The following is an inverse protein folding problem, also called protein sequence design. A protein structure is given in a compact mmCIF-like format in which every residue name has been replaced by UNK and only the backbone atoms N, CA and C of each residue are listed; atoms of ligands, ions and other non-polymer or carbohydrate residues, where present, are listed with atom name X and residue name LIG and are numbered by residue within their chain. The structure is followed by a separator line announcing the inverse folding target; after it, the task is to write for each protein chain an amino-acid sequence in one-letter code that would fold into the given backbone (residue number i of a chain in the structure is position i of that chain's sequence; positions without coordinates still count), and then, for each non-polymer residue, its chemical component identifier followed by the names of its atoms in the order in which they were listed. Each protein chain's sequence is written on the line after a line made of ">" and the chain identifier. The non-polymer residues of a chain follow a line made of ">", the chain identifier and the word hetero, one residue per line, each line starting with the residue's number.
data_IF_050996142692
#
_entry.id   IF_050996142692
#
_cell.length_a   1.000
_cell.length_b   1.000
_cell.length_c   1.000
_cell.angle_alpha   90.00
_cell.angle_beta   90.00
_cell.angle_gamma   90.00
#
_symmetry.space_group_name_H-M   'P 1'
#
loop_
_entity.id
_entity.type
_entity.pdbx_description
1 polymer ?
#
# COMPACT_ATOMS: atom_id res chain seq x y z
N UNK A 1 -33.92 7.40 33.55
CA UNK A 1 -32.55 7.64 33.98
C UNK A 1 -31.77 7.25 32.54
N UNK A 2 -31.47 8.17 31.79
CA UNK A 2 -30.90 7.78 30.40
C UNK A 2 -29.16 8.05 30.54
N UNK A 3 -28.83 7.18 30.83
CA UNK A 3 -26.80 7.07 30.86
C UNK A 3 -26.52 7.06 29.54
N UNK A 4 -26.05 8.61 29.42
CA UNK A 4 -25.17 8.69 28.02
C UNK A 4 -24.27 8.33 28.28
N UNK A 5 -23.60 7.44 27.66
CA UNK A 5 -21.99 6.82 27.55
C UNK A 5 -21.26 8.16 26.17
N UNK A 6 -20.50 8.98 27.35
CA UNK A 6 -19.66 9.89 26.03
C UNK A 6 -18.29 9.03 25.80
N UNK A 7 -18.09 8.50 24.23
CA UNK A 7 -16.89 8.30 23.86
C UNK A 7 -15.95 9.11 24.03
N UNK A 8 -15.03 9.01 25.06
CA UNK A 8 -13.63 9.99 24.84
C UNK A 8 -12.97 9.63 23.31
N UNK A 9 -12.86 10.04 22.18
CA UNK A 9 -11.42 9.85 21.17
C UNK A 9 -10.42 10.79 21.55
N UNK A 10 -9.78 10.23 22.28
CA UNK A 10 -8.32 10.16 22.29
C UNK A 10 -7.65 10.98 21.25
N UNK A 11 -7.77 12.49 21.34
CA UNK A 11 -6.53 12.46 19.76
C UNK A 11 -5.46 12.82 20.61
N UNK A 12 -4.15 12.14 20.38
CA UNK A 12 -3.22 12.16 20.72
C UNK A 12 -3.12 13.43 19.80
N UNK A 13 -2.91 14.72 20.03
CA UNK A 13 -2.45 15.86 19.65
C UNK A 13 -0.74 15.83 19.80
N UNK A 14 0.13 15.39 19.41
CA UNK A 14 1.68 15.96 20.18
C UNK A 14 1.91 16.80 19.51
N UNK A 15 1.66 18.08 20.83
CA UNK A 15 2.17 19.47 20.53
C UNK A 15 3.76 19.55 20.17
N UNK A 16 4.20 19.68 18.81
CA UNK A 16 5.92 20.17 18.84
C UNK A 16 5.86 21.32 19.34
N UNK A 17 6.86 21.50 20.73
CA UNK A 17 7.39 22.81 20.69
C UNK A 17 7.77 23.89 20.00
N UNK A 18 7.39 25.28 20.42
CA UNK A 18 7.73 26.21 20.21
C UNK A 18 8.61 26.58 20.54
N UNK A 19 9.80 26.58 19.70
CA UNK A 19 11.33 27.16 20.08
C UNK A 19 11.41 28.49 19.32
N UNK A 20 11.10 29.27 20.16
CA UNK A 20 11.06 31.05 19.98
C UNK A 20 12.36 31.34 19.47
N UNK A 21 12.62 31.29 17.95
CA UNK A 21 14.40 31.82 17.56
C UNK A 21 13.92 33.09 16.38
N UNK A 22 14.62 33.78 16.95
CA UNK A 22 14.84 34.97 15.99
C UNK A 22 14.44 34.56 14.32
N UNK A 23 13.20 35.42 13.54
CA UNK A 23 13.62 36.47 12.95
C UNK A 23 13.23 36.08 11.79
N UNK A 24 13.04 34.36 10.79
CA UNK A 24 12.99 34.09 10.38
C UNK A 24 11.70 33.85 9.61
N UNK A 25 11.27 33.90 8.52
CA UNK A 25 10.20 33.81 7.12
C UNK A 25 9.17 32.63 8.24
N UNK A 26 8.58 32.29 9.01
CA UNK A 26 7.77 31.42 9.15
C UNK A 26 7.57 30.47 7.64
N UNK A 27 7.75 29.79 8.32
CA UNK A 27 7.28 27.99 7.54
C UNK A 27 6.19 27.73 6.95
N UNK A 28 5.62 27.42 5.88
CA UNK A 28 4.51 26.90 5.45
C UNK A 28 4.08 25.66 6.11
N UNK A 29 3.06 25.48 6.72
CA UNK A 29 2.52 24.15 7.39
C UNK A 29 1.08 23.73 6.05
N UNK A 30 2.13 22.69 5.72
CA UNK A 30 1.17 21.65 4.59
C UNK A 30 0.73 20.15 5.71
N UNK A 31 -0.26 20.09 5.76
CA UNK A 31 -0.92 18.66 6.47
C UNK A 31 -0.66 17.81 5.29
N UNK A 32 -0.60 16.70 5.83
CA UNK A 32 -0.61 15.31 5.14
C UNK A 32 -1.54 14.33 5.83
N UNK A 33 -2.46 14.36 4.84
CA UNK A 33 -3.51 13.07 5.63
C UNK A 33 -3.53 11.78 4.74
N UNK A 34 -3.16 11.16 5.80
CA UNK A 34 -3.20 9.69 5.63
C UNK A 34 -4.79 8.92 6.39
N UNK A 35 -5.18 8.37 5.54
CA UNK A 35 -6.39 7.24 5.12
C UNK A 35 -6.53 6.25 6.35
N UNK A 36 -5.36 5.78 6.99
CA UNK A 36 -5.37 4.47 7.81
C UNK A 36 -4.89 4.71 8.44
N UNK A 37 -4.31 3.83 9.14
CA UNK A 37 -4.61 3.92 10.55
C UNK A 37 -3.41 4.42 11.01
N UNK A 38 -2.80 4.60 12.12
CA UNK A 38 -1.45 5.40 12.48
C UNK A 38 -0.61 4.43 12.70
N UNK A 39 -0.86 2.92 12.89
CA UNK A 39 0.24 1.75 12.93
C UNK A 39 0.26 1.09 11.73
N UNK A 40 -0.43 1.70 10.42
CA UNK A 40 -0.01 1.15 8.87
C UNK A 40 0.70 1.90 8.22
N UNK A 41 1.81 1.17 7.63
CA UNK A 41 2.82 1.50 6.90
C UNK A 41 2.79 3.10 6.13
N UNK A 42 1.58 3.50 5.59
CA UNK A 42 1.72 4.94 4.75
C UNK A 42 1.37 5.32 5.93
N UNK A 43 0.78 5.58 6.94
CA UNK A 43 0.59 6.16 8.10
C UNK A 43 2.35 6.83 8.71
N UNK A 44 3.05 5.60 9.30
CA UNK A 44 4.36 5.54 9.42
C UNK A 44 4.96 5.97 8.43
N UNK A 45 4.94 6.16 7.41
CA UNK A 45 5.75 7.01 6.09
C UNK A 45 5.62 8.58 6.04
N UNK A 46 4.59 8.82 6.42
CA UNK A 46 3.86 10.07 6.23
C UNK A 46 4.82 10.71 7.51
N UNK A 47 4.92 10.21 8.93
CA UNK A 47 4.93 10.17 9.78
C UNK A 47 6.54 10.77 10.37
N UNK A 48 7.67 9.50 9.43
CA UNK A 48 8.87 9.78 8.57
C UNK A 48 9.23 10.95 7.88
N UNK A 49 8.45 11.06 7.25
CA UNK A 49 8.31 12.25 6.09
C UNK A 49 8.58 13.70 7.16
N UNK A 50 7.32 13.86 7.54
CA UNK A 50 7.13 14.95 8.50
C UNK A 50 7.53 15.33 9.66
N UNK A 51 8.37 14.43 10.36
CA UNK A 51 9.93 14.05 10.75
C UNK A 51 11.06 14.74 10.39
N UNK A 52 11.29 14.59 9.29
CA UNK A 52 12.62 14.95 8.52
C UNK A 52 12.25 16.26 7.89
N UNK A 53 11.20 16.67 7.52
CA UNK A 53 10.40 17.65 6.67
C UNK A 53 11.33 19.17 7.13
N UNK A 54 11.95 19.77 8.47
CA UNK A 54 12.03 20.48 8.57
C UNK A 54 13.84 20.72 8.36
N UNK A 55 14.37 19.53 8.00
CA UNK A 55 15.96 19.87 7.97
C UNK A 55 16.05 19.69 6.68
N UNK A 56 15.38 19.53 5.64
CA UNK A 56 15.35 19.71 4.21
C UNK A 56 14.53 20.69 3.45
N UNK A 57 13.75 21.46 4.34
CA UNK A 57 13.20 22.89 4.01
C UNK A 57 12.82 24.02 4.65
N UNK A 58 13.33 25.19 4.28
CA UNK A 58 13.29 26.45 5.32
C UNK A 58 11.67 27.11 4.96
N UNK A 59 11.11 27.09 3.97
CA UNK A 59 9.90 26.93 3.28
C UNK A 59 9.08 26.39 4.38
N UNK A 60 8.86 24.89 3.99
CA UNK A 60 7.35 24.02 4.16
C UNK A 60 8.09 22.93 5.22
N UNK A 61 7.51 23.01 6.33
CA UNK A 61 6.73 21.43 6.90
C UNK A 61 5.67 20.97 6.72
N UNK A 62 6.13 19.41 6.95
CA UNK A 62 4.73 18.75 6.69
C UNK A 62 4.46 18.26 8.02
N UNK A 63 3.07 18.29 8.57
CA UNK A 63 2.24 17.43 9.49
C UNK A 63 1.25 16.57 9.02
N UNK A 64 2.15 14.97 8.98
CA UNK A 64 1.39 14.25 9.12
C UNK A 64 0.09 14.18 10.27
N UNK A 65 -1.12 13.83 9.45
CA UNK A 65 -2.51 13.21 10.49
C UNK A 65 -2.95 11.94 10.16
N UNK A 66 -3.06 10.93 10.73
CA UNK A 66 -3.57 9.58 10.54
C UNK A 66 -5.29 9.83 10.73
N UNK A 67 -5.89 9.07 9.83
CA UNK A 67 -7.86 9.82 10.04
C UNK A 67 -8.00 7.85 9.75
N UNK A 68 -8.80 7.37 10.82
CA UNK A 68 -9.38 5.80 10.76
C UNK A 68 -10.83 6.62 9.83
N UNK A 69 -10.97 6.19 8.26
CA UNK A 69 -11.68 6.52 7.76
C UNK A 69 -11.71 5.23 7.13
N UNK A 70 -12.57 5.50 5.65
CA UNK A 70 -12.58 4.99 4.31
C UNK A 70 -11.84 5.88 3.46
N UNK A 71 -10.79 5.62 2.96
CA UNK A 71 -9.91 5.82 1.91
C UNK A 71 -10.83 6.81 0.73
N UNK A 72 -11.82 6.30 0.00
CA UNK A 72 -12.58 6.90 -0.82
C UNK A 72 -13.06 8.20 -0.16
N UNK A 73 -13.32 7.93 0.81
CA UNK A 73 -14.28 9.30 1.44
C UNK A 73 -13.28 10.14 1.91
N UNK A 74 -11.91 9.94 2.24
CA UNK A 74 -10.86 11.14 2.39
C UNK A 74 -10.26 11.75 1.66
N UNK A 75 -10.16 10.93 0.58
CA UNK A 75 -9.59 11.39 -1.11
C UNK A 75 -10.35 12.34 -1.28
N UNK A 76 -12.12 12.09 -1.53
CA UNK A 76 -13.46 13.17 -1.54
C UNK A 76 -12.54 14.29 -1.29
N UNK A 77 -12.74 13.89 0.36
CA UNK A 77 -12.47 15.36 1.03
C UNK A 77 -11.81 16.17 0.67
N UNK A 78 -10.24 15.57 0.62
CA UNK A 78 -9.12 16.64 -0.02
C UNK A 78 -9.33 17.06 -1.85
N UNK A 79 -10.28 16.01 -2.24
CA UNK A 79 -9.99 16.60 -3.73
C UNK A 79 -11.47 17.59 -3.63
N UNK A 80 -11.92 17.96 -3.10
CA UNK A 80 -12.38 19.14 -2.66
C UNK A 80 -12.60 20.34 -1.87
N UNK A 81 -10.81 20.11 -1.61
CA UNK A 81 -10.55 21.34 -0.95
C UNK A 81 -10.27 22.29 -2.13
N UNK A 82 -9.94 23.63 -2.00
CA UNK A 82 -9.50 24.78 -3.05
C UNK A 82 -7.94 24.71 -3.16
N UNK A 83 -7.45 24.17 -4.41
CA UNK A 83 -6.14 24.83 -4.66
C UNK A 83 -5.16 25.69 -3.60
N UNK A 84 -4.28 25.30 -3.39
CA UNK A 84 -3.54 25.91 -2.33
C UNK A 84 -3.77 25.90 -1.06
N UNK A 85 -4.76 24.97 -0.93
CA UNK A 85 -5.06 24.72 0.77
C UNK A 85 -4.11 24.57 2.05
N UNK A 86 -3.14 24.12 0.80
CA UNK A 86 -1.90 23.34 2.09
C UNK A 86 -2.15 21.77 2.84
N UNK A 87 -3.14 21.46 1.64
CA UNK A 87 -3.64 19.82 2.36
C UNK A 87 -3.33 18.90 0.64
N UNK A 88 -2.45 17.84 1.85
CA UNK A 88 -1.85 16.76 0.78
C UNK A 88 -2.70 15.57 1.13
N UNK A 89 -2.72 14.55 0.23
CA UNK A 89 -3.42 13.09 0.95
C UNK A 89 -2.71 11.98 0.08
N UNK A 90 -2.43 11.55 1.38
CA UNK A 90 -2.21 9.24 0.54
C UNK A 90 -3.11 9.03 0.39
N UNK A 91 -3.36 8.52 -1.05
CA UNK A 91 -3.69 7.70 -2.33
C UNK A 91 -2.80 6.53 -2.65
N UNK A 92 -3.45 5.34 -1.84
CA UNK A 92 -3.19 4.14 -2.69
C UNK A 92 -3.37 3.93 -4.27
N UNK A 93 -3.06 2.98 -5.14
CA UNK A 93 -3.10 3.26 -6.34
C UNK A 93 -4.36 2.59 -6.62
N UNK A 94 -4.62 1.41 -5.58
CA UNK A 94 -5.88 0.72 -5.66
C UNK A 94 -7.50 1.18 -5.55
N UNK A 95 -7.42 2.77 -4.79
CA UNK A 95 -8.50 3.88 -5.30
C UNK A 95 -8.52 4.30 -6.71
N UNK A 96 -7.38 4.26 -7.69
CA UNK A 96 -7.50 4.60 -8.97
C UNK A 96 -7.88 3.42 -10.06
N UNK A 97 -7.76 2.27 -9.47
CA UNK A 97 -7.95 0.99 -10.24
C UNK A 97 -8.64 -0.10 -9.99
N UNK A 98 -8.68 -0.59 -8.78
CA UNK A 98 -9.65 -1.52 -8.25
C UNK A 98 -10.94 -0.78 -7.94
N UNK A 99 -10.73 -0.05 -7.08
CA UNK A 99 -12.31 0.55 -6.24
C UNK A 99 -13.35 1.38 -7.37
N UNK A 100 -12.12 2.17 -8.26
CA UNK A 100 -13.32 2.82 -9.46
C UNK A 100 -13.63 1.95 -10.59
N UNK A 101 -13.38 0.68 -10.88
CA UNK A 101 -13.85 -0.35 -11.37
C UNK A 101 -15.18 -1.15 -10.76
N UNK A 102 -14.79 -1.57 -9.10
CA UNK A 102 -15.47 -2.37 -8.65
C UNK A 102 -16.39 -1.74 -8.17
N UNK A 103 -16.59 -0.93 -7.68
CA UNK A 103 -17.01 0.36 -6.97
C UNK A 103 -17.46 1.64 -6.88
N UNK A 104 -17.20 1.58 -7.99
CA UNK A 104 -17.46 3.65 -9.10
C UNK A 104 -18.09 4.70 -8.23
N UNK A 105 -19.41 3.90 -7.48
CA UNK A 105 -20.57 4.89 -6.74
C UNK A 105 -19.73 5.34 -5.38
N UNK A 106 -18.40 4.91 -4.98
CA UNK A 106 -17.42 5.57 -3.80
C UNK A 106 -16.54 6.38 -4.39
N UNK A 107 -16.35 6.63 -5.60
CA UNK A 107 -15.36 7.34 -6.66
C UNK A 107 -16.48 8.63 -7.01
N UNK A 108 -16.49 9.84 -5.88
CA UNK A 108 -16.80 11.07 -6.51
C UNK A 108 -15.56 12.09 -7.10
N UNK A 109 -14.39 11.44 -7.33
CA UNK A 109 -13.01 11.80 -7.32
C UNK A 109 -12.50 11.12 -8.67
N UNK A 110 -11.54 11.29 -9.42
CA UNK A 110 -10.58 10.37 -10.16
C UNK A 110 -9.17 11.07 -10.34
N UNK A 111 -8.67 10.63 -10.82
CA UNK A 111 -6.95 11.24 -10.76
C UNK A 111 -6.92 12.84 -11.13
N UNK A 112 -7.64 13.21 -12.10
CA UNK A 112 -7.43 14.41 -12.72
C UNK A 112 -8.02 15.51 -11.53
N UNK A 113 -8.57 15.09 -10.68
CA UNK A 113 -8.91 16.16 -9.46
C UNK A 113 -7.55 16.08 -8.67
N UNK A 114 -6.31 15.80 -8.84
CA UNK A 114 -5.13 16.00 -8.09
C UNK A 114 -3.88 16.54 -8.59
N UNK A 115 -3.05 17.09 -8.37
CA UNK A 115 -1.75 17.21 -8.52
C UNK A 115 -0.87 16.04 -7.79
N UNK A 116 -0.17 15.48 -8.90
CA UNK A 116 0.42 14.33 -8.37
C UNK A 116 2.20 14.82 -8.00
N UNK A 117 2.32 14.50 -6.59
CA UNK A 117 3.93 15.17 -5.83
C UNK A 117 4.97 14.10 -6.10
N UNK A 118 4.31 12.65 -5.76
CA UNK A 118 5.55 11.96 -5.57
C UNK A 118 4.98 10.31 -4.97
N UNK A 119 5.44 9.25 -5.67
CA UNK A 119 5.29 7.89 -5.29
C UNK A 119 6.44 7.84 -3.83
N UNK A 120 5.48 7.74 -2.44
CA UNK A 120 6.37 7.43 -1.25
C UNK A 120 7.20 6.06 -1.78
N UNK A 121 6.66 4.93 -1.90
CA UNK A 121 6.56 4.13 -1.77
C UNK A 121 5.92 2.64 -2.72
N UNK A 122 6.66 1.85 -3.01
CA UNK A 122 6.49 0.62 -3.17
C UNK A 122 6.36 -0.82 -2.50
N UNK A 123 5.03 -1.49 -2.37
CA UNK A 123 5.27 -2.71 -1.66
C UNK A 123 5.38 -4.22 -2.81
N UNK A 124 5.78 -4.88 -2.58
CA UNK A 124 6.09 -6.41 -3.22
C UNK A 124 5.13 -7.52 -2.24
N UNK A 125 3.82 -7.76 -2.56
CA UNK A 125 3.41 -8.92 -1.98
C UNK A 125 4.33 -10.16 -1.99
N UNK A 126 4.04 -10.81 -1.43
CA UNK A 126 4.65 -12.52 -1.73
C UNK A 126 3.33 -13.30 -1.45
N UNK A 127 3.04 -14.17 -1.68
CA UNK A 127 2.41 -15.68 -1.84
C UNK A 127 3.46 -16.54 -0.93
N UNK A 128 2.94 -16.78 0.35
CA UNK A 128 2.97 -17.95 1.44
C UNK A 128 1.69 -19.44 1.16
N UNK A 129 2.46 -20.21 1.59
CA UNK A 129 2.05 -21.43 1.42
C UNK A 129 1.97 -21.82 2.96
N UNK A 130 1.08 -22.77 3.19
CA UNK A 130 1.01 -23.74 4.46
C UNK A 130 2.13 -24.78 4.89
N UNK A 131 2.73 -24.95 5.36
CA UNK A 131 4.00 -25.44 5.46
C UNK A 131 3.49 -27.20 5.02
N UNK A 132 2.67 -27.52 5.53
CA UNK A 132 2.13 -29.05 5.06
C UNK A 132 1.86 -29.60 4.10
N UNK A 133 2.17 -28.55 2.83
CA UNK A 133 1.82 -28.77 1.46
C UNK A 133 3.15 -28.87 0.90
N UNK A 134 4.10 -28.48 1.35
CA UNK A 134 5.44 -28.91 0.75
C UNK A 134 5.80 -28.02 -0.48
N UNK A 135 4.78 -27.11 -0.85
CA UNK A 135 4.97 -25.98 -1.78
C UNK A 135 6.53 -24.80 -1.39
N UNK A 136 6.96 -24.61 -1.92
CA UNK A 136 8.40 -24.15 -1.51
C UNK A 136 8.82 -22.71 -2.86
N UNK A 137 8.16 -23.22 -4.26
CA UNK A 137 8.83 -22.37 -5.27
C UNK A 137 7.65 -22.56 -6.16
N UNK A 138 7.58 -21.58 -7.47
CA UNK A 138 6.52 -21.58 -8.14
C UNK A 138 5.92 -22.64 -9.10
N UNK A 139 7.33 -23.83 -9.64
CA UNK A 139 7.17 -25.05 -9.93
C UNK A 139 6.42 -26.19 -9.32
N UNK A 140 6.39 -26.34 -7.47
CA UNK A 140 5.53 -26.41 -6.67
C UNK A 140 4.16 -26.40 -6.89
N UNK A 141 4.22 -24.82 -7.08
CA UNK A 141 2.79 -24.16 -7.36
C UNK A 141 2.25 -24.78 -8.44
N UNK A 142 2.66 -24.77 -9.99
CA UNK A 142 2.28 -25.02 -10.63
C UNK A 142 1.38 -26.18 -10.62
N UNK A 143 2.27 -27.37 -10.46
CA UNK A 143 1.71 -28.95 -9.90
C UNK A 143 1.06 -28.77 -9.07
N UNK A 144 0.94 -28.63 -8.01
CA UNK A 144 -0.42 -28.33 -6.56
C UNK A 144 -1.51 -27.45 -7.85
N UNK A 145 -1.50 -26.49 -8.71
CA UNK A 145 -2.84 -26.03 -9.27
C UNK A 145 -3.25 -27.14 -10.30
N UNK A 146 -2.59 -28.10 -10.63
CA UNK A 146 -2.68 -28.84 -11.48
C UNK A 146 -3.53 -29.88 -10.88
N UNK A 147 -3.70 -30.28 -9.96
CA UNK A 147 -4.14 -31.23 -9.40
C UNK A 147 -5.77 -31.28 -9.48
N UNK A 148 -6.46 -30.30 -9.26
CA UNK A 148 -7.77 -30.32 -9.21
C UNK A 148 -8.19 -29.82 -7.61
N UNK A 149 -7.69 -29.62 -6.99
CA UNK A 149 -7.74 -29.33 -5.50
C UNK A 149 -8.55 -28.20 -5.29
N UNK A 150 -9.04 -27.70 -4.34
CA UNK A 150 -9.29 -26.54 -3.97
C UNK A 150 -8.64 -25.39 -3.44
N UNK A 151 -8.40 -24.24 -4.26
CA UNK A 151 -7.03 -23.19 -3.52
C UNK A 151 -7.58 -22.44 -2.54
N UNK A 152 -7.55 -22.57 -1.21
CA UNK A 152 -7.93 -21.29 -0.58
C UNK A 152 -6.46 -20.59 -0.28
N UNK A 153 -7.54 -19.32 -0.61
CA UNK A 153 -6.11 -18.29 -0.30
C UNK A 153 -6.65 -16.96 0.98
N UNK A 154 -6.09 -16.56 1.56
CA UNK A 154 -6.34 -15.81 2.88
C UNK A 154 -6.11 -14.16 2.08
N UNK A 155 -6.49 -13.25 1.95
CA UNK A 155 -6.19 -12.05 1.94
C UNK A 155 -6.83 -10.92 2.84
N UNK A 156 -6.35 -9.77 2.69
CA UNK A 156 -6.96 -8.60 3.75
C UNK A 156 -8.01 -7.91 2.60
N UNK A 157 -9.31 -8.37 3.00
CA UNK A 157 -10.58 -7.82 2.00
C UNK A 157 -10.90 -8.53 0.70
N UNK A 158 -11.71 -8.73 0.42
CA UNK A 158 -12.54 -9.34 -0.67
C UNK A 158 -12.34 -8.77 -1.89
N UNK A 159 -11.79 -7.31 -2.06
CA UNK A 159 -11.89 -6.54 -3.11
C UNK A 159 -10.14 -5.43 -2.77
N UNK A 160 -9.39 -6.88 -2.11
CA UNK A 160 -7.62 -6.15 -2.28
C UNK A 160 -6.93 -6.21 -3.41
N UNK A 161 -5.74 -5.44 -3.33
CA UNK A 161 -4.80 -5.68 -3.67
C UNK A 161 -4.15 -7.36 -3.90
N UNK A 162 -4.55 -7.84 -2.95
CA UNK A 162 -4.06 -9.22 -2.45
C UNK A 162 -5.15 -10.12 -2.99
N UNK A 163 -6.13 -10.21 -3.08
CA UNK A 163 -7.21 -10.44 -3.76
C UNK A 163 -7.33 -10.99 -5.54
N UNK A 164 -6.84 -9.67 -6.10
CA UNK A 164 -6.49 -9.26 -7.59
C UNK A 164 -4.95 -10.20 -7.78
N UNK A 165 -3.78 -10.03 -7.19
CA UNK A 165 -3.09 -10.80 -7.30
C UNK A 165 -2.74 -12.45 -7.28
N UNK A 166 -3.74 -13.22 -6.45
CA UNK A 166 -4.20 -13.92 -6.26
C UNK A 166 -4.87 -14.81 -7.30
N UNK A 167 -5.97 -14.08 -7.69
CA UNK A 167 -6.93 -14.27 -8.66
C UNK A 167 -6.29 -14.14 -10.06
N UNK A 168 -5.21 -13.18 -10.26
CA UNK A 168 -4.42 -13.27 -11.61
C UNK A 168 -3.42 -14.25 -11.41
N UNK A 169 -2.65 -14.45 -10.42
CA UNK A 169 -1.94 -16.16 -10.49
C UNK A 169 -2.73 -16.87 -10.78
N UNK A 170 -3.29 -17.60 -9.99
CA UNK A 170 -4.15 -18.90 -10.45
C UNK A 170 -5.09 -18.42 -11.26
N UNK A 171 -5.29 -17.62 -11.96
CA UNK A 171 -6.42 -17.23 -12.99
C UNK A 171 -5.36 -17.61 -14.29
N UNK A 172 -4.28 -17.31 -14.50
CA UNK A 172 -3.37 -17.58 -15.11
C UNK A 172 -2.41 -18.95 -15.44
N UNK A 173 -3.17 -19.68 -14.58
CA UNK A 173 -2.92 -20.94 -14.14
C UNK A 173 -3.64 -22.28 -14.64
N UNK A 174 -4.79 -21.25 -15.20
CA UNK A 174 -6.07 -22.39 -15.86
C UNK A 174 -6.97 -22.78 -14.27
N UNK A 175 -6.34 -22.20 -12.84
CA UNK A 175 -6.87 -22.71 -11.75
C UNK A 175 -8.13 -21.87 -10.69
N UNK A 176 -8.46 -20.34 -11.93
CA UNK A 176 -9.39 -19.82 -11.05
C UNK A 176 -10.37 -20.37 -10.71
N UNK A 177 -11.09 -21.18 -11.44
CA UNK A 177 -12.57 -21.93 -10.98
C UNK A 177 -12.53 -22.76 -9.49
N UNK A 178 -11.24 -22.22 -9.64
CA UNK A 178 -10.54 -23.32 -8.29
C UNK A 178 -10.50 -22.37 -6.59
N UNK A 179 -10.51 -21.21 -7.20
CA UNK A 179 -9.78 -19.84 -6.01
C UNK A 179 -11.01 -19.94 -5.29
N UNK A 180 -10.65 -20.13 -3.75
CA UNK A 180 -11.59 -19.29 -2.78
C UNK A 180 -10.79 -18.44 -2.15
N UNK A 181 -11.37 -17.21 -2.03
CA UNK A 181 -10.57 -16.11 -0.90
C UNK A 181 -11.29 -16.55 -0.35
N UNK A 182 -10.68 -16.46 0.79
CA UNK A 182 -11.28 -16.10 2.29
C UNK A 182 -10.48 -14.38 3.18
N UNK A 183 -11.53 -13.90 3.04
CA UNK A 183 -11.11 -12.33 3.35
C UNK A 183 -11.24 -12.29 5.15
N UNK A 184 -10.64 -11.82 5.07
CA UNK A 184 -10.26 -11.24 6.91
C UNK A 184 -10.26 -10.01 7.33
N UNK A 185 -10.47 -9.34 8.31
CA UNK A 185 -9.94 -7.99 8.74
C UNK A 185 -8.79 -7.24 8.75
N UNK A 186 -7.63 -8.41 8.34
CA UNK A 186 -6.69 -7.73 8.79
C UNK A 186 -5.18 -8.66 8.31
N UNK A 187 -4.19 -8.71 7.62
CA UNK A 187 -3.33 -8.82 7.11
C UNK A 187 -2.40 -10.19 7.91
N UNK A 188 -2.39 -9.60 9.20
CA UNK A 188 -2.14 -10.27 10.15
C UNK A 188 -3.17 -11.71 10.60
N UNK A 189 -4.25 -11.53 10.27
CA UNK A 189 -5.26 -13.09 10.26
C UNK A 189 -5.24 -13.54 9.17
N UNK A 190 -4.76 -13.04 8.18
CA UNK A 190 -4.62 -13.98 6.77
C UNK A 190 -3.21 -14.87 6.99
N UNK A 191 -2.03 -13.95 7.67
CA UNK A 191 -1.20 -14.87 7.73
C UNK A 191 -0.92 -15.61 8.83
N UNK A 192 -1.91 -15.43 9.79
CA UNK A 192 -1.84 -16.41 10.92
C UNK A 192 -3.18 -17.52 10.19
N UNK A 193 -3.63 -17.45 9.41
CA UNK A 193 -4.93 -18.67 9.06
C UNK A 193 -4.12 -19.30 8.16
N UNK A 194 -2.75 -19.37 7.35
CA UNK A 194 -2.35 -20.04 6.35
C UNK A 194 -1.56 -21.08 7.31
N UNK A 195 -0.81 -20.30 8.36
CA UNK A 195 0.09 -20.78 9.46
C UNK A 195 -0.69 -22.27 10.03
N UNK A 196 -2.06 -21.46 10.20
CA UNK A 196 -2.71 -22.81 11.14
C UNK A 196 -3.36 -23.78 10.35
N UNK A 197 -3.24 -23.79 8.67
CA UNK A 197 -3.80 -24.70 8.10
C UNK A 197 -5.16 -24.51 7.62
N UNK A 198 -5.81 -23.19 7.90
CA UNK A 198 -6.85 -22.65 7.63
C UNK A 198 -7.62 -22.23 6.22
N UNK A 199 -6.66 -21.83 5.77
CA UNK A 199 -6.16 -21.52 4.43
C UNK A 199 -5.21 -22.31 4.01
N UNK A 200 -4.87 -22.63 2.68
CA UNK A 200 -4.01 -23.34 1.69
C UNK A 200 -2.53 -22.17 2.14
N UNK A 201 -3.27 -20.70 1.10
CA UNK A 201 -2.01 -20.15 0.76
C UNK A 201 -2.53 -18.28 1.74
N UNK A 202 -1.28 -17.41 1.85
CA UNK A 202 -1.83 -16.27 1.77
C UNK A 202 -1.15 -15.49 1.01
N UNK A 203 -1.56 -14.29 0.66
CA UNK A 203 -0.91 -13.11 -0.03
C UNK A 203 -1.25 -12.42 0.73
N UNK A 204 0.17 -11.44 1.02
CA UNK A 204 0.68 -10.48 2.57
C UNK A 204 1.67 -9.76 1.84
N UNK A 205 1.42 -8.83 2.81
CA UNK A 205 3.08 -7.64 2.01
C UNK A 205 4.29 -8.24 3.14
N UNK A 206 5.61 -8.15 2.70
CA UNK A 206 6.74 -9.23 3.23
C UNK A 206 6.72 -8.89 5.01
N UNK A 207 6.59 -7.45 5.80
CA UNK A 207 7.13 -7.53 6.88
C UNK A 207 5.65 -7.86 7.54
N UNK A 208 4.47 -8.23 7.13
CA UNK A 208 3.52 -8.85 7.47
C UNK A 208 3.33 -10.94 7.86
N UNK A 209 4.20 -11.23 7.16
CA UNK A 209 3.84 -12.69 7.08
C UNK A 209 5.63 -13.11 7.62
N UNK A 210 6.24 -11.79 8.37
CA UNK A 210 7.85 -12.47 8.16
C UNK A 210 7.82 -13.17 10.13
N UNK A 211 6.86 -12.65 10.23
CA UNK A 211 7.25 -12.96 12.08
C UNK A 211 6.60 -14.70 11.37
N UNK A 212 5.84 -14.97 11.26
CA UNK A 212 5.04 -16.15 11.18
C UNK A 212 5.75 -16.95 10.03
N UNK A 213 6.66 -16.34 9.22
CA UNK A 213 7.60 -17.80 8.36
C UNK A 213 9.02 -17.69 9.21
N UNK A 214 9.22 -16.40 9.94
CA UNK A 214 10.23 -16.92 11.18
C UNK A 214 10.11 -17.99 12.22
N UNK A 215 8.95 -18.24 12.08
CA UNK A 215 8.53 -19.10 12.95
C UNK A 215 8.32 -20.33 12.31
N UNK A 216 8.49 -20.36 11.25
CA UNK A 216 8.54 -21.78 10.47
C UNK A 216 6.92 -22.16 10.07
N UNK A 217 5.92 -21.37 10.66
CA UNK A 217 4.66 -21.92 10.69
C UNK A 217 3.99 -21.77 8.91
N UNK A 218 5.13 -21.03 7.99
CA UNK A 218 4.94 -21.16 6.64
C UNK A 218 6.19 -21.14 5.53
N UNK A 219 5.75 -21.16 4.15
CA UNK A 219 7.05 -21.24 3.21
C UNK A 219 6.41 -19.78 2.81
N UNK A 220 7.14 -19.17 1.67
CA UNK A 220 7.08 -18.48 0.96
C UNK A 220 7.50 -18.83 -0.54
N UNK A 221 6.83 -18.82 -1.54
CA UNK A 221 6.79 -19.65 -2.54
C UNK A 221 7.11 -18.79 -3.34
N UNK A 222 6.29 -17.05 -3.46
CA UNK A 222 6.64 -16.72 -4.84
C UNK A 222 6.72 -15.03 -4.32
N UNK A 223 7.37 -14.33 -4.89
CA UNK A 223 6.85 -13.06 -4.87
C UNK A 223 6.33 -11.98 -6.42
N UNK A 224 5.04 -11.18 -5.90
CA UNK A 224 4.54 -10.47 -6.98
C UNK A 224 5.16 -9.40 -7.48
N UNK A 225 6.19 -9.62 -8.40
CA UNK A 225 7.26 -8.51 -9.01
C UNK A 225 7.80 -9.80 -9.98
N UNK A 226 8.71 -8.85 -11.06
CA UNK A 226 9.21 -8.95 -12.22
C UNK A 226 9.97 -10.03 -11.50
N UNK A 227 11.40 -10.38 -11.04
CA UNK A 227 12.04 -10.38 -10.72
C UNK A 227 12.14 -11.01 -9.15
N UNK A 228 13.58 -12.00 -8.91
CA UNK A 228 13.54 -12.09 -7.28
C UNK A 228 13.86 -11.16 -6.85
N UNK A 229 13.22 -11.26 -5.04
CA UNK A 229 13.43 -10.23 -4.69
C UNK A 229 15.43 -10.14 -4.22
N UNK A 230 15.61 -9.18 -4.80
CA UNK A 230 16.69 -8.54 -3.94
C UNK A 230 17.21 -8.64 -2.76
N UNK A 231 16.73 -7.88 -1.54
CA UNK A 231 16.39 -7.75 -0.48
C UNK A 231 15.92 -7.78 0.46
N UNK A 232 16.57 -7.79 1.83
CA UNK A 232 15.81 -8.17 3.26
C UNK A 232 15.66 -9.83 3.35
N UNK A 233 14.42 -10.71 4.42
CA UNK A 233 14.38 -11.54 4.97
C UNK A 233 13.97 -12.79 3.70
N UNK A 234 13.60 -12.37 2.74
CA UNK A 234 13.17 -12.91 1.56
C UNK A 234 13.99 -12.58 0.02
N UNK A 235 15.01 -12.24 0.38
CA UNK A 235 16.20 -12.32 -1.16
C UNK A 235 16.02 -13.69 -1.53
N UNK A 236 15.90 -13.56 -2.95
CA UNK A 236 16.16 -15.01 -3.78
C UNK A 236 14.77 -15.81 -3.88
N UNK A 237 13.61 -15.23 -3.20
CA UNK A 237 12.15 -15.47 -4.11
C UNK A 237 11.62 -14.91 -5.15
N UNK A 238 11.43 -16.06 -5.74
CA UNK A 238 11.59 -15.94 -7.24
C UNK A 238 10.54 -15.26 -7.53
N UNK A 239 10.63 -13.95 -8.49
CA UNK A 239 9.47 -13.20 -9.49
C UNK A 239 8.43 -13.81 -10.00
N UNK A 240 6.85 -14.00 -10.02
CA UNK A 240 6.44 -14.57 -10.66
C UNK A 240 6.66 -13.81 -12.18
N UNK A 241 6.47 -12.67 -12.31
CA UNK A 241 7.26 -12.15 -13.93
C UNK A 241 8.16 -13.30 -14.61
N UNK A 242 9.01 -13.37 -14.02
CA UNK A 242 9.80 -14.66 -14.75
C UNK A 242 9.37 -15.64 -15.28
N UNK A 243 8.10 -15.93 -15.05
CA UNK A 243 7.34 -17.43 -15.49
C UNK A 243 6.21 -16.88 -16.39
N UNK A 244 6.20 -15.34 -16.56
CA UNK A 244 4.79 -14.84 -17.32
C UNK A 244 3.84 -14.61 -16.57
N UNK A 245 3.55 -14.82 -15.46
CA UNK A 245 2.27 -14.57 -14.54
C UNK A 245 2.20 -12.89 -14.12
N UNK A 246 1.07 -12.19 -13.93
CA UNK A 246 0.56 -11.17 -14.25
C UNK A 246 1.01 -10.91 -12.73
N UNK A 247 1.25 -9.54 -12.41
CA UNK A 247 1.83 -8.96 -11.07
C UNK A 247 1.57 -7.43 -11.07
N UNK A 248 1.55 -6.78 -9.95
CA UNK A 248 1.57 -5.46 -9.53
C UNK A 248 2.39 -5.57 -7.88
N UNK A 249 2.91 -3.93 -8.44
CA UNK A 249 3.70 -3.44 -7.06
C UNK A 249 2.25 -2.70 -6.25
N UNK A 250 1.84 -2.79 -5.16
CA UNK A 250 1.40 -1.39 -4.45
C UNK A 250 1.65 -0.32 -4.28
N UNK A 251 1.44 0.54 -4.78
CA UNK A 251 2.37 2.17 -4.81
C UNK A 251 1.55 2.82 -3.65
N UNK A 252 1.64 3.83 -3.32
CA UNK A 252 1.50 4.87 -2.60
C UNK A 252 1.88 6.46 -2.77
N UNK A 253 0.79 7.21 -3.25
CA UNK A 253 1.36 8.47 -3.81
C UNK A 253 0.97 9.81 -2.59
N UNK A 254 1.47 11.08 -2.59
CA UNK A 254 1.32 11.87 -1.90
C UNK A 254 0.86 12.69 -3.40
N UNK A 255 -0.33 12.99 -2.85
CA UNK A 255 -1.40 14.01 -4.29
C UNK A 255 -1.43 15.58 -3.59
N UNK A 256 -1.76 16.59 -4.04
CA UNK A 256 -1.93 17.93 -3.88
C UNK A 256 -3.72 18.02 -4.39
N UNK A 257 -4.25 18.75 -4.07
CA UNK A 257 -5.47 19.32 -4.74
C UNK A 257 -5.25 19.46 -6.18
N UNK A 258 -6.37 19.33 -7.21
CA UNK A 258 -5.71 19.73 -8.66
C UNK A 258 -5.97 21.49 -8.42
N UNK A 259 -5.41 22.07 -9.58
CA UNK A 259 -5.24 23.80 -9.72
C UNK A 259 -4.22 24.15 -8.73
N UNK A 260 -3.37 23.41 -7.67
CA UNK A 260 -2.11 24.17 -7.16
C UNK A 260 -1.06 24.59 -7.48
N UNK A 261 -0.66 25.84 -7.17
CA UNK A 261 0.29 26.18 -8.24
C UNK A 261 1.20 25.14 -8.81
N UNK A 262 1.84 24.97 -10.13
CA UNK A 262 2.92 24.10 -10.30
C UNK A 262 3.97 24.19 -9.48
N UNK A 263 4.89 25.54 -9.12
CA UNK A 263 5.96 25.94 -8.64
C UNK A 263 5.89 25.60 -7.17
N UNK A 264 4.67 25.17 -6.64
CA UNK A 264 4.57 24.92 -5.13
C UNK A 264 4.46 23.06 -5.62
N UNK A 265 3.57 22.54 -5.84
CA UNK A 265 4.32 20.89 -6.81
C UNK A 265 5.40 21.06 -6.76
N UNK A 266 5.95 21.87 -7.50
CA UNK A 266 7.32 21.08 -7.76
C UNK A 266 8.27 21.25 -6.12
N UNK A 267 8.13 22.32 -5.66
CA UNK A 267 8.79 22.65 -4.21
C UNK A 267 8.95 21.22 -2.95
N UNK A 268 7.26 20.50 -3.23
CA UNK A 268 7.04 19.82 -2.59
C UNK A 268 7.61 18.70 -2.96
N UNK A 269 7.49 18.37 -4.19
CA UNK A 269 7.88 17.15 -4.99
C UNK A 269 9.47 17.12 -4.46
N UNK A 270 10.42 18.40 -4.70
CA UNK A 270 11.41 18.33 -4.34
C UNK A 270 11.95 17.83 -2.68
N UNK A 271 10.86 18.64 -1.98
CA UNK A 271 11.13 18.04 -0.55
C UNK A 271 11.03 16.82 0.00
N UNK A 272 10.14 16.14 -0.60
CA UNK A 272 9.99 14.70 -0.22
C UNK A 272 11.17 13.80 -1.28
N UNK A 273 11.47 14.41 -2.41
CA UNK A 273 12.56 13.80 -2.98
C UNK A 273 14.03 13.72 -2.27
N UNK A 274 14.32 15.03 -1.47
CA UNK A 274 15.19 14.95 -0.68
C UNK A 274 15.45 13.95 0.25
N UNK A 275 14.00 13.90 1.40
CA UNK A 275 13.72 12.98 2.24
C UNK A 275 13.99 11.81 1.86
N UNK A 276 13.27 11.24 1.08
CA UNK A 276 13.39 9.75 0.50
C UNK A 276 14.92 9.30 -0.02
N UNK A 277 15.64 10.40 -0.56
CA UNK A 277 17.38 10.23 -0.54
C UNK A 277 17.91 10.51 1.09
N UNK A 278 17.33 10.87 1.82
CA UNK A 278 18.21 10.45 3.27
C UNK A 278 18.61 9.13 3.46
N UNK A 279 19.59 8.66 3.80
CA UNK A 279 20.05 7.26 4.21
C UNK A 279 19.65 6.90 5.08
N UNK A 280 19.43 7.39 6.35
CA UNK A 280 18.76 6.96 7.11
C UNK A 280 17.01 6.15 7.13
N UNK A 281 16.24 7.21 6.31
CA UNK A 281 15.14 7.21 5.63
C UNK A 281 15.27 6.26 4.78
N UNK A 282 15.72 6.10 3.62
CA UNK A 282 16.26 4.54 2.64
C UNK A 282 16.46 3.10 3.37
N UNK A 283 17.28 3.55 4.50
CA UNK A 283 17.78 2.10 5.54
C UNK A 283 16.50 1.66 6.00
N UNK A 284 15.58 2.74 6.72
CA UNK A 284 14.41 2.39 7.68
C UNK A 284 13.46 2.31 6.29
N UNK A 285 13.51 2.55 5.63
CA UNK A 285 12.11 2.22 4.23
C UNK A 285 12.76 0.70 4.11
N UNK A 286 13.74 0.25 3.76
CA UNK A 286 14.13 -1.40 3.08
C UNK A 286 14.41 -2.10 4.19
N UNK A 287 15.15 -1.67 5.34
CA UNK A 287 15.41 -2.83 6.33
C UNK A 287 14.37 -3.23 7.52
N UNK A 288 13.97 -2.21 7.81
CA UNK A 288 12.71 -2.40 8.73
C UNK A 288 11.05 -2.18 7.98
N UNK A 289 10.73 -1.59 7.38
CA UNK A 289 9.73 -1.24 6.52
C UNK A 289 9.23 -2.21 5.41
N UNK A 290 10.68 -2.83 4.91
CA UNK A 290 10.44 -3.96 3.74
C UNK A 290 9.68 -3.26 2.54
N UNK A 291 10.16 -1.78 2.13
CA UNK A 291 9.54 -1.48 1.36
C UNK A 291 10.25 -1.13 0.09
N UNK A 292 10.17 -0.93 -1.46
CA UNK A 292 11.02 -0.74 -2.34
C UNK A 292 11.20 0.95 -2.59
N UNK A 293 12.18 1.55 -2.79
CA UNK A 293 12.76 2.46 -2.70
C UNK A 293 12.72 3.31 -4.25
N UNK A 294 12.00 2.71 -4.82
CA UNK A 294 11.76 3.99 -5.98
C UNK A 294 11.03 5.27 -6.42
N UNK A 295 11.60 6.08 -7.29
CA UNK A 295 10.65 7.04 -7.84
C UNK A 295 9.56 6.88 -8.91
N UNK A 296 8.45 8.11 -8.94
CA UNK A 296 7.93 7.51 -10.58
C UNK A 296 7.74 8.79 -10.73
N UNK A 297 8.11 9.49 -12.34
CA UNK A 297 7.46 10.26 -13.08
C UNK A 297 5.60 10.20 -12.77
N UNK A 298 5.40 11.02 -13.04
CA UNK A 298 3.40 11.20 -13.37
C UNK A 298 2.86 10.10 -14.28
N UNK A 299 3.39 10.05 -15.50
CA UNK A 299 3.73 9.36 -16.43
C UNK A 299 3.63 7.73 -15.96
N UNK A 300 4.17 7.66 -15.17
CA UNK A 300 4.57 6.00 -15.22
C UNK A 300 3.88 5.58 -13.73
N UNK A 301 3.11 6.61 -12.95
CA UNK A 301 2.15 6.52 -12.29
C UNK A 301 0.68 6.40 -12.72
N UNK A 302 0.60 7.16 -14.60
CA UNK A 302 -0.43 6.68 -14.94
C UNK A 302 -0.59 5.15 -15.42
N UNK A 303 0.50 5.16 -16.37
CA UNK A 303 0.51 3.96 -17.01
C UNK A 303 0.61 3.01 -16.01
N UNK A 304 1.06 2.63 -14.92
CA UNK A 304 1.13 1.80 -13.66
C UNK A 304 -0.08 1.59 -13.28
N UNK A 305 -1.19 2.60 -12.94
CA UNK A 305 -2.53 2.49 -12.66
C UNK A 305 -3.90 2.12 -13.94
N UNK A 306 -2.99 2.21 -15.08
CA UNK A 306 -4.19 1.07 -16.72
C UNK A 306 -3.63 -0.01 -15.92
N UNK A 307 -2.20 0.04 -16.00
CA UNK A 307 -1.53 -1.89 -15.90
C UNK A 307 -2.26 -2.46 -15.07
N UNK A 308 -2.76 -2.18 -13.82
CA UNK A 308 -3.52 -2.64 -12.88
C UNK A 308 -5.16 -2.77 -13.29
N UNK A 309 -6.18 -1.69 -13.55
CA UNK A 309 -6.71 -1.60 -14.07
C UNK A 309 -6.94 -3.20 -15.49
N UNK A 310 -6.28 -3.13 -16.15
CA UNK A 310 -6.19 -4.09 -17.39
C UNK A 310 -6.33 -5.30 -16.39
N UNK A 311 -5.45 -5.56 -15.60
CA UNK A 311 -5.46 -6.41 -14.48
C UNK A 311 -7.06 -7.02 -13.76
N UNK A 312 -7.39 -5.84 -13.23
CA UNK A 312 -8.40 -5.84 -12.70
C UNK A 312 -9.41 -6.56 -13.47
N UNK A 313 -9.68 -6.20 -14.33
CA UNK A 313 -11.02 -6.33 -15.87
C UNK A 313 -10.73 -7.82 -15.91
N UNK A 314 -9.73 -8.11 -16.05
CA UNK A 314 -9.64 -9.64 -16.81
C UNK A 314 -9.82 -10.61 -15.52
N UNK A 315 -9.86 -10.61 -14.47
CA UNK A 315 -9.79 -11.47 -13.50
C UNK A 315 -11.05 -10.96 -12.08
N UNK A 316 -11.60 -9.97 -12.59
CA UNK A 316 -12.54 -9.17 -11.48
C UNK A 316 -13.98 -10.52 -10.89
N UNK A 317 -13.87 -11.57 -12.17
CA UNK A 317 -15.14 -12.19 -11.89
C UNK A 317 -14.73 -13.29 -11.04
N UNK A 318 -13.32 -13.64 -10.79
CA UNK A 318 -12.66 -14.55 -10.02
C UNK A 318 -12.91 -13.96 -8.59
N UNK A 319 -12.60 -12.72 -8.13
CA UNK A 319 -12.83 -12.06 -7.07
C UNK A 319 -14.04 -11.16 -6.70
N UNK A 320 -15.08 -11.55 -7.51
CA UNK A 320 -16.81 -11.04 -7.18
C UNK A 320 -17.54 -12.37 -7.29
N UNK A 321 -17.51 -13.35 -7.38
CA UNK A 321 -17.80 -14.84 -7.24
C UNK A 321 -18.93 -14.76 -8.67
#
# INVERSE_FOLDING_TARGET
>A
MKKRLLSLTLAVVMAAGALAGCGGAKKESWKVTCPWAPSGVAAMVSQKAAEKSPSYSEKITLVAEAVKGDAATVNTWVADTKANSKELVFAGEGLFSITSILDPAKMQFDYSNFAYVENLYSSIFVLSADKGLGIENIEDLEEFASTGSEISVAVNGSTSSEAFLAAALFGSMGAGDKVKLVAYTSAAEAAQAVAKGETSFAVSHQSQILETYQQGGVSIVCAFDEKPLEHGPFAGVQGVGEFGYPYFRNRCFVMACAGTDAEKVAELKKLYDDILADEEVKTWRQDTMLLEVDTMSEDQVKEHIENVKNIVNEYKDIVTG
#
